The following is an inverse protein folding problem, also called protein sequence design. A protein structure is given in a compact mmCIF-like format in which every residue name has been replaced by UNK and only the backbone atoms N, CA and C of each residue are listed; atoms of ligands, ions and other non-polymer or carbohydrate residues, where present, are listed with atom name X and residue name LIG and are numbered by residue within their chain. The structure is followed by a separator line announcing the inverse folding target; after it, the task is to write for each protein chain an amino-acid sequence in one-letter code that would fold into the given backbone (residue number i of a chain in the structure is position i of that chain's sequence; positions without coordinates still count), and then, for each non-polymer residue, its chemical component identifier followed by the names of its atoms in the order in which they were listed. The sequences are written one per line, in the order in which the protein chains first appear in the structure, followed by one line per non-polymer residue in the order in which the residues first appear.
data_IF_158995528385
#
_entry.id   IF_158995528385
#
_cell.length_a   1.000
_cell.length_b   1.000
_cell.length_c   1.000
_cell.angle_alpha   90.00
_cell.angle_beta   90.00
_cell.angle_gamma   90.00
#
_symmetry.space_group_name_H-M   'P 1'
#
loop_
_entity.id
_entity.type
_entity.pdbx_description
1 polymer ?
#
# COMPACT_ATOMS: atom_id res chain seq x y z
N UNK A 1 -20.34 -20.52 4.07
CA UNK A 1 -18.90 -19.86 4.74
C UNK A 1 -17.79 -20.50 4.09
N UNK A 2 -16.87 -20.32 3.28
CA UNK A 2 -15.77 -21.41 3.07
C UNK A 2 -14.92 -21.30 3.99
N UNK A 3 -13.75 -22.69 3.83
CA UNK A 3 -12.83 -22.65 5.06
C UNK A 3 -11.73 -21.36 4.62
N UNK A 4 -11.65 -21.29 3.83
CA UNK A 4 -11.08 -19.72 3.46
C UNK A 4 -11.64 -18.96 3.84
N UNK A 5 -12.67 -18.52 3.81
CA UNK A 5 -13.28 -17.23 4.54
C UNK A 5 -13.19 -17.30 6.06
N UNK A 6 -13.45 -18.74 6.61
CA UNK A 6 -12.97 -18.73 8.54
C UNK A 6 -11.72 -18.93 8.55
N UNK A 7 -10.56 -18.95 7.44
CA UNK A 7 -9.62 -19.06 7.83
C UNK A 7 -8.95 -17.66 8.08
N UNK A 8 -9.83 -16.38 7.09
CA UNK A 8 -9.43 -15.14 7.02
C UNK A 8 -10.25 -14.21 8.47
N UNK A 9 -11.21 -15.10 8.50
CA UNK A 9 -11.91 -14.35 10.08
C UNK A 9 -10.99 -14.50 11.29
N UNK A 10 -10.49 -15.85 11.41
CA UNK A 10 -9.19 -16.22 12.49
C UNK A 10 -8.34 -15.61 11.97
N UNK A 11 -7.99 -15.17 11.04
CA UNK A 11 -6.41 -14.69 10.68
C UNK A 11 -6.84 -12.99 10.97
N UNK A 12 -7.65 -12.38 10.94
CA UNK A 12 -8.07 -10.76 10.84
C UNK A 12 -7.40 -10.19 12.07
N UNK A 13 -7.16 -10.23 12.77
CA UNK A 13 -6.05 -9.48 13.73
C UNK A 13 -4.81 -9.36 13.45
N UNK A 14 -4.58 -10.59 12.29
CA UNK A 14 -2.89 -10.73 11.88
C UNK A 14 -2.48 -9.62 10.91
N UNK A 15 -3.46 -9.16 10.42
CA UNK A 15 -3.77 -8.10 9.19
C UNK A 15 -3.92 -6.77 9.38
N UNK A 16 -3.64 -6.32 10.91
CA UNK A 16 -3.40 -5.80 11.72
C UNK A 16 -1.69 -5.53 12.11
N UNK A 17 -1.50 -6.49 12.56
CA UNK A 17 0.16 -6.52 12.38
C UNK A 17 1.18 -5.51 11.88
N UNK A 18 2.01 -4.94 11.82
CA UNK A 18 3.28 -4.69 10.59
C UNK A 18 3.74 -5.95 9.72
N UNK A 19 3.85 -5.73 9.07
CA UNK A 19 4.31 -7.01 7.86
C UNK A 19 5.49 -7.92 8.14
N UNK A 20 6.44 -7.22 8.87
CA UNK A 20 7.16 -8.58 9.14
C UNK A 20 6.49 -9.27 10.36
N UNK A 21 5.90 -8.86 11.11
CA UNK A 21 5.42 -9.89 12.33
C UNK A 21 3.96 -11.02 11.90
N UNK A 22 3.40 -10.49 10.53
CA UNK A 22 2.12 -11.76 10.32
C UNK A 22 2.45 -12.80 9.40
N UNK A 23 4.17 -12.80 9.41
CA UNK A 23 4.40 -14.39 8.79
C UNK A 23 4.39 -15.22 10.48
N UNK A 24 5.48 -14.56 11.19
CA UNK A 24 5.51 -15.44 12.51
C UNK A 24 3.83 -15.51 13.15
N UNK A 25 3.19 -14.75 13.29
CA UNK A 25 1.56 -14.45 13.84
C UNK A 25 1.13 -15.13 13.44
N UNK A 26 0.94 -15.68 11.60
CA UNK A 26 0.06 -16.60 10.61
C UNK A 26 0.84 -17.89 11.02
N UNK A 27 1.76 -18.46 11.30
CA UNK A 27 2.35 -19.76 11.56
C UNK A 27 2.40 -20.25 13.12
N UNK A 28 2.09 -19.20 14.23
CA UNK A 28 2.42 -19.28 15.35
C UNK A 28 -0.05 -19.74 15.18
N UNK A 29 -0.70 -19.18 14.64
CA UNK A 29 -2.16 -19.13 14.68
C UNK A 29 -2.15 -20.64 13.72
N UNK A 30 -1.88 -20.95 12.59
CA UNK A 30 -1.53 -22.03 12.49
C UNK A 30 -1.13 -23.75 13.11
N UNK A 31 -0.60 -23.42 14.26
CA UNK A 31 0.06 -24.01 15.28
C UNK A 31 -0.97 -24.30 16.03
N UNK A 32 -1.73 -23.48 16.51
CA UNK A 32 -2.39 -23.49 17.96
C UNK A 32 -3.59 -23.85 16.88
N UNK A 33 -4.65 -23.18 15.85
CA UNK A 33 -5.86 -24.62 15.45
C UNK A 33 -5.06 -25.78 15.20
N UNK A 34 -4.16 -26.27 14.74
CA UNK A 34 -4.16 -27.51 14.14
C UNK A 34 -3.83 -28.25 16.04
N UNK A 35 -3.48 -27.45 17.03
CA UNK A 35 -3.21 -28.63 18.33
C UNK A 35 -4.78 -28.37 18.86
N UNK A 36 -5.60 -27.30 18.15
CA UNK A 36 -7.36 -27.62 18.43
C UNK A 36 -8.02 -28.57 17.50
N UNK A 37 -7.14 -29.60 16.85
CA UNK A 37 -8.06 -30.13 15.73
C UNK A 37 -8.61 -29.52 14.39
N UNK A 38 -8.33 -28.55 14.35
CA UNK A 38 -8.69 -27.44 13.29
C UNK A 38 -7.90 -27.70 11.82
N UNK A 39 -7.43 -28.76 11.49
CA UNK A 39 -6.68 -29.00 10.45
C UNK A 39 -7.03 -28.08 9.17
N UNK A 40 -7.91 -28.36 8.99
CA UNK A 40 -8.18 -27.67 7.27
C UNK A 40 -8.68 -26.30 7.17
N UNK A 41 -8.54 -25.17 8.88
CA UNK A 41 -8.62 -23.84 9.02
C UNK A 41 -7.65 -23.68 8.83
N UNK A 42 -6.46 -24.32 9.74
CA UNK A 42 -4.94 -24.77 10.07
C UNK A 42 -3.97 -24.61 8.82
N UNK A 43 -4.30 -25.19 8.01
CA UNK A 43 -3.90 -25.47 6.56
C UNK A 43 -4.49 -24.14 5.89
N UNK A 44 -5.72 -23.91 5.62
CA UNK A 44 -6.02 -22.14 5.16
C UNK A 44 -5.02 -20.95 5.46
N UNK A 45 -5.06 -21.28 6.86
CA UNK A 45 -4.31 -20.11 7.12
C UNK A 45 -2.65 -20.06 6.73
N UNK A 46 -2.06 -21.11 6.50
CA UNK A 46 -0.83 -21.30 6.15
C UNK A 46 -0.65 -20.50 4.31
N UNK A 47 -1.81 -20.95 4.27
CA UNK A 47 -1.92 -20.70 2.78
C UNK A 47 -2.38 -18.93 2.13
N UNK A 48 -2.22 -18.41 3.44
CA UNK A 48 -2.81 -17.03 3.52
C UNK A 48 -1.23 -16.28 3.15
N UNK A 49 -2.09 -15.04 2.23
CA UNK A 49 -0.54 -14.35 1.93
C UNK A 49 -0.66 -13.05 2.64
N UNK A 50 0.69 -12.56 2.71
CA UNK A 50 1.42 -11.27 3.60
C UNK A 50 0.63 -10.34 2.50
N UNK A 51 -0.07 -9.38 3.47
CA UNK A 51 -0.27 -8.29 3.07
C UNK A 51 0.93 -7.26 2.05
N UNK A 52 0.75 -6.79 0.93
CA UNK A 52 1.73 -5.57 0.33
C UNK A 52 1.88 -4.73 1.45
N UNK A 53 2.78 -3.58 1.45
CA UNK A 53 2.63 -2.33 2.19
C UNK A 53 1.52 -1.78 1.86
N UNK A 54 0.79 -1.31 0.83
CA UNK A 54 -0.10 -0.65 0.45
C UNK A 54 -1.31 -1.02 1.32
N UNK A 55 -1.54 -2.72 1.01
CA UNK A 55 -2.46 -3.36 1.17
C UNK A 55 -2.51 -3.50 3.12
N UNK A 56 -1.48 -3.62 3.64
CA UNK A 56 -1.41 -3.33 5.19
C UNK A 56 -1.39 -1.93 5.28
N UNK A 57 -1.55 -0.73 4.89
CA UNK A 57 -1.76 0.70 5.37
C UNK A 57 -3.42 1.10 4.83
N UNK A 58 -4.06 0.10 3.79
CA UNK A 58 -5.13 0.48 4.26
C UNK A 58 -5.97 -0.50 4.47
N UNK A 59 -5.17 -1.92 5.61
CA UNK A 59 -5.87 -2.43 6.51
C UNK A 59 -5.86 -1.41 7.82
N UNK A 60 -4.74 -1.03 8.04
CA UNK A 60 -4.57 -0.15 9.52
C UNK A 60 -5.61 1.00 9.45
N UNK A 61 -5.48 1.69 8.24
CA UNK A 61 -6.64 2.32 8.09
C UNK A 61 -8.13 2.23 8.31
N UNK A 62 -8.57 0.98 7.38
CA UNK A 62 -9.13 0.76 8.38
C UNK A 62 -9.97 -0.05 9.59
N UNK A 63 -9.05 -0.35 10.12
CA UNK A 63 -9.38 -0.58 11.79
C UNK A 63 -9.32 0.32 12.36
N UNK A 64 -8.69 1.75 12.20
CA UNK A 64 -8.56 2.62 12.76
C UNK A 64 -10.19 3.45 12.69
N UNK A 65 -10.53 3.72 11.28
CA UNK A 65 -11.59 4.54 11.30
C UNK A 65 -12.68 3.52 10.56
N UNK A 66 -13.07 2.65 11.00
CA UNK A 66 -14.40 1.76 11.12
C UNK A 66 -15.39 2.60 10.28
N UNK A 67 -15.86 3.84 11.31
CA UNK A 67 -17.43 4.55 10.35
C UNK A 67 -17.04 4.97 8.97
N UNK A 68 -15.63 6.00 8.80
CA UNK A 68 -15.40 6.43 7.38
C UNK A 68 -14.88 4.93 6.50
N UNK A 69 -15.00 3.96 6.64
CA UNK A 69 -14.87 2.87 5.54
C UNK A 69 -16.39 2.83 5.48
N UNK A 70 -17.43 2.49 6.39
CA UNK A 70 -18.85 2.24 6.59
C UNK A 70 -19.60 3.73 5.78
N UNK A 71 -18.90 4.74 5.94
CA UNK A 71 -19.35 5.51 4.86
C UNK A 71 -19.11 5.34 3.20
N UNK A 72 -17.70 4.97 2.94
CA UNK A 72 -17.57 4.91 1.73
C UNK A 72 -18.00 4.16 1.11
N UNK A 73 -18.06 2.84 1.60
CA UNK A 73 -19.57 1.73 1.85
C UNK A 73 -20.84 2.21 1.17
N UNK A 74 -21.77 2.83 1.58
CA UNK A 74 -22.32 3.21 1.38
C UNK A 74 -22.57 3.92 0.48
N UNK A 75 -21.76 5.02 0.40
CA UNK A 75 -21.29 6.34 -0.82
C UNK A 75 -21.19 4.98 -2.14
N UNK A 76 -20.47 4.03 -2.25
CA UNK A 76 -20.48 3.20 -3.57
C UNK A 76 -21.54 2.60 -3.81
N UNK A 77 -22.28 2.19 -3.06
CA UNK A 77 -23.69 1.56 -2.81
C UNK A 77 -24.85 2.74 -3.34
N UNK A 78 -24.94 4.02 -3.13
CA UNK A 78 -25.27 4.80 -3.30
C UNK A 78 -25.12 5.82 -4.76
N UNK A 79 -23.76 5.73 -5.59
CA UNK A 79 -23.33 6.45 -6.60
C UNK A 79 -24.31 4.72 -7.69
N UNK A 80 -24.06 3.90 -7.35
CA UNK A 80 -24.48 2.96 -7.91
C UNK A 80 -26.13 2.47 -8.44
N UNK A 81 -26.51 2.92 -7.26
CA UNK A 81 -28.49 3.43 -7.37
C UNK A 81 -28.45 4.49 -8.50
N UNK A 82 -27.50 5.19 -7.82
CA UNK A 82 -27.46 6.85 -9.02
C UNK A 82 -27.38 6.61 -10.52
N UNK A 83 -26.14 6.15 -10.62
CA UNK A 83 -25.88 5.60 -12.19
C UNK A 83 -27.09 4.78 -12.77
N UNK A 84 -27.88 3.75 -11.94
CA UNK A 84 -28.74 3.32 -12.73
C UNK A 84 -29.86 4.12 -13.06
N UNK A 85 -30.44 4.95 -12.11
CA UNK A 85 -31.48 5.99 -12.07
C UNK A 85 -31.23 7.13 -13.51
N UNK A 86 -29.57 7.56 -13.46
CA UNK A 86 -29.27 8.06 -14.59
C UNK A 86 -29.53 7.66 -16.28
N UNK A 87 -29.26 6.24 -16.12
CA UNK A 87 -29.94 5.72 -17.56
C UNK A 87 -31.01 5.91 -17.81
N UNK A 88 -32.06 5.67 -16.83
CA UNK A 88 -33.46 5.81 -17.05
C UNK A 88 -34.24 7.69 -17.44
N UNK A 89 -32.96 8.88 -17.70
CA UNK A 89 -32.96 9.72 -17.74
C UNK A 89 -33.19 10.82 -16.55
N UNK A 90 -33.71 10.44 -15.50
CA UNK A 90 -33.35 11.31 -13.99
C UNK A 90 -32.45 10.90 -12.98
N UNK A 91 -32.19 11.77 -12.04
CA UNK A 91 -31.45 12.30 -11.43
C UNK A 91 -29.60 12.41 -11.50
N UNK A 92 -29.70 13.46 -12.63
CA UNK A 92 -28.30 13.59 -13.06
C UNK A 92 -27.43 14.39 -11.87
N UNK A 93 -28.26 15.48 -10.77
CA UNK A 93 -27.41 15.99 -9.58
C UNK A 93 -27.12 15.25 -8.61
N UNK A 94 -28.15 13.71 -8.51
CA UNK A 94 -28.09 13.17 -7.44
C UNK A 94 -26.75 12.05 -8.16
N UNK A 95 -26.32 11.60 -9.38
CA UNK A 95 -25.33 11.34 -9.64
C UNK A 95 -23.72 11.84 -9.29
N UNK A 96 -23.78 13.19 -9.65
CA UNK A 96 -23.22 14.24 -8.88
C UNK A 96 -22.69 14.12 -7.94
N UNK A 97 -23.96 14.33 -6.89
CA UNK A 97 -23.66 14.41 -5.16
C UNK A 97 -23.13 13.11 -5.01
N UNK A 98 -23.47 11.93 -5.19
CA UNK A 98 -23.19 10.87 -4.75
C UNK A 98 -21.53 10.10 -5.22
N UNK A 99 -20.99 10.81 -6.49
CA UNK A 99 -19.73 10.66 -7.04
C UNK A 99 -18.58 11.99 -5.88
N UNK A 100 -18.98 12.81 -5.56
CA UNK A 100 -18.47 14.11 -5.19
C UNK A 100 -18.60 13.09 -3.39
N UNK A 101 -19.80 12.97 -2.76
CA UNK A 101 -19.60 11.87 -1.42
C UNK A 101 -18.31 11.08 -1.59
N UNK A 102 -18.61 10.05 -2.63
CA UNK A 102 -17.50 8.44 -2.74
C UNK A 102 -15.66 9.79 -3.14
N UNK A 103 -15.58 10.41 -3.60
CA UNK A 103 -14.14 11.03 -3.67
C UNK A 103 -14.33 11.50 -2.39
N UNK A 104 -14.39 12.35 -1.39
CA UNK A 104 -14.54 12.85 -0.08
C UNK A 104 -14.08 11.87 0.79
N UNK A 105 -14.92 10.47 0.56
CA UNK A 105 -14.73 9.86 1.79
C UNK A 105 -13.32 9.04 1.28
N UNK A 106 -13.12 8.70 -0.08
CA UNK A 106 -11.56 8.07 -0.14
C UNK A 106 -10.30 8.78 0.44
N UNK A 107 -10.33 9.79 -0.41
CA UNK A 107 -9.50 11.01 0.18
C UNK A 107 -9.40 10.71 1.66
N UNK A 108 -10.43 10.84 2.72
CA UNK A 108 -10.02 10.79 4.09
C UNK A 108 -9.48 9.77 4.15
N UNK A 109 -10.07 8.71 3.75
CA UNK A 109 -9.24 7.40 4.11
C UNK A 109 -8.10 7.10 3.72
N UNK A 110 -7.71 7.23 2.20
CA UNK A 110 -6.24 7.41 1.49
C UNK A 110 -5.11 8.55 2.37
N UNK A 111 -5.71 9.38 2.77
CA UNK A 111 -4.87 10.41 4.15
C UNK A 111 -4.56 9.56 5.46
N UNK A 112 -5.19 8.63 6.00
CA UNK A 112 -5.17 8.00 7.21
C UNK A 112 -4.19 6.69 6.75
N UNK A 113 -4.64 5.95 6.02
CA UNK A 113 -3.37 5.17 5.08
C UNK A 113 -2.30 5.32 4.82
N UNK A 114 -1.92 6.84 4.06
CA UNK A 114 -0.52 7.37 4.21
C UNK A 114 -0.22 8.18 5.39
N UNK A 115 -0.69 7.88 6.68
CA UNK A 115 -0.01 8.25 7.68
C UNK A 115 0.58 7.27 8.30
N UNK A 116 -0.02 5.76 7.78
CA UNK A 116 0.61 4.46 8.69
C UNK A 116 2.19 4.40 7.86
N UNK A 117 2.04 5.08 6.63
CA UNK A 117 3.47 5.01 5.94
C UNK A 117 4.35 5.53 5.83
N UNK A 118 3.87 7.07 6.97
CA UNK A 118 4.61 8.11 6.95
C UNK A 118 5.51 8.53 6.29
N UNK A 119 6.58 8.31 6.00
CA UNK A 119 7.62 10.30 5.75
C UNK A 119 7.56 9.37 3.90
N UNK A 120 7.49 8.39 3.60
CA UNK A 120 7.63 7.41 2.09
C UNK A 120 6.18 7.11 1.65
N UNK A 121 4.67 7.18 2.44
CA UNK A 121 3.66 7.13 1.95
C UNK A 121 3.32 7.83 0.33
N UNK A 122 3.99 9.09 0.15
CA UNK A 122 3.49 9.88 -0.81
C UNK A 122 3.42 8.80 -2.61
N UNK A 123 4.54 7.93 -2.54
CA UNK A 123 4.60 6.97 -3.62
C UNK A 123 3.71 5.93 -4.02
N UNK A 124 3.19 5.70 -2.63
CA UNK A 124 1.82 4.67 -2.56
C UNK A 124 0.50 5.59 -2.99
N UNK A 125 0.08 6.81 -2.96
CA UNK A 125 -1.28 7.53 -3.09
C UNK A 125 -2.00 7.28 -4.44
N UNK A 126 -1.65 7.38 -5.22
CA UNK A 126 -2.54 6.66 -6.17
C UNK A 126 -3.20 4.93 -6.12
N UNK A 127 -2.22 4.08 -5.52
CA UNK A 127 -2.31 2.90 -5.67
C UNK A 127 -3.18 2.57 -4.20
N UNK A 128 -3.21 3.72 -3.07
CA UNK A 128 -4.13 3.38 -2.32
C UNK A 128 -5.46 3.89 -2.87
N UNK A 129 -5.66 5.31 -3.22
CA UNK A 129 -6.63 5.99 -3.93
C UNK A 129 -7.74 4.80 -4.83
N UNK A 130 -6.65 4.09 -5.55
CA UNK A 130 -7.18 3.04 -6.80
C UNK A 130 -7.90 1.70 -5.40
N UNK A 131 -7.34 1.42 -4.98
CA UNK A 131 -7.78 0.14 -3.95
C UNK A 131 -9.16 0.47 -3.47
N UNK A 132 -8.81 1.70 -2.18
CA UNK A 132 -10.65 2.26 -1.90
C UNK A 132 -11.52 2.05 -2.65
N UNK A 133 -11.39 3.10 -3.99
CA UNK A 133 -12.00 2.88 -5.19
C UNK A 133 -12.79 1.79 -5.50
N UNK A 134 -12.07 0.84 -5.91
CA UNK A 134 -12.19 -0.52 -6.13
C UNK A 134 -12.79 -1.02 -5.01
N UNK A 135 -13.01 -1.11 -4.05
CA UNK A 135 -13.52 -1.77 -2.82
C UNK A 135 -14.69 -0.88 -2.19
N UNK A 136 -15.43 0.16 -3.20
CA UNK A 136 -16.60 1.11 -3.11
C UNK A 136 -17.66 0.29 -4.11
N UNK A 137 -16.91 0.15 -4.64
CA UNK A 137 -17.46 -0.67 -6.21
C UNK A 137 -18.30 -1.96 -6.05
N UNK A 138 -16.69 -2.93 -5.87
CA UNK A 138 -17.24 -4.16 -5.56
C UNK A 138 -17.15 -4.47 -4.28
N UNK A 139 -18.46 -5.44 -4.19
CA UNK A 139 -18.88 -6.05 -2.68
C UNK A 139 -17.80 -6.92 -2.38
N UNK A 140 -17.17 -7.90 -2.58
CA UNK A 140 -16.21 -8.83 -2.23
C UNK A 140 -14.90 -7.71 -1.20
N UNK A 141 -14.21 -6.94 -2.48
CA UNK A 141 -13.15 -5.77 -2.00
C UNK A 141 -14.23 -5.05 -0.95
N UNK A 142 -15.55 -4.93 -1.01
CA UNK A 142 -15.69 -3.80 0.09
C UNK A 142 -15.62 -4.39 1.36
N UNK A 143 -16.01 -5.92 1.70
CA UNK A 143 -16.17 -7.04 2.86
C UNK A 143 -14.49 -6.87 3.36
N UNK A 144 -13.46 -6.83 2.53
CA UNK A 144 -12.33 -6.98 2.85
C UNK A 144 -11.64 -6.16 3.42
N UNK A 145 -12.16 -4.92 3.21
CA UNK A 145 -11.58 -3.35 3.73
C UNK A 145 -12.74 -3.25 4.64
N UNK A 146 -13.90 -3.58 4.99
CA UNK A 146 -14.16 -3.93 6.22
C UNK A 146 -13.58 -4.37 7.31
N UNK A 147 -13.46 -5.23 6.92
CA UNK A 147 -12.86 -6.55 7.88
C UNK A 147 -11.23 -6.15 7.80
N UNK A 148 -10.50 -4.97 7.24
CA UNK A 148 -8.87 -5.13 7.05
C UNK A 148 -8.30 -6.02 6.70
N UNK A 149 -8.64 -7.17 5.75
CA UNK A 149 -8.41 -8.25 5.16
C UNK A 149 -7.62 -8.14 3.97
N UNK A 150 -7.21 -7.10 3.53
CA UNK A 150 -6.62 -6.91 2.05
C UNK A 150 -5.25 -7.33 1.88
N UNK A 151 -4.81 -8.39 1.48
CA UNK A 151 -3.68 -8.91 0.75
C UNK A 151 -3.02 -8.06 0.03
N UNK A 152 -3.35 -7.52 -1.04
CA UNK A 152 -3.22 -6.76 -2.08
C UNK A 152 -3.70 -5.48 -2.42
N UNK A 153 -3.38 -4.45 -3.74
CA UNK A 153 -3.93 -3.34 -3.95
C UNK A 153 -4.82 -4.15 -4.94
N UNK A 154 -5.90 -3.05 -5.46
CA UNK A 154 -7.03 -3.75 -6.12
C UNK A 154 -6.74 -2.50 -7.13
N UNK A 155 -7.66 -2.74 -8.85
CA UNK A 155 -7.53 -1.41 -9.50
C UNK A 155 -9.07 -1.32 -9.96
N UNK A 156 -10.06 -0.92 -9.87
CA UNK A 156 -11.29 -0.85 -10.79
C UNK A 156 -11.34 -1.57 -12.04
N UNK A 157 -12.24 -2.14 -12.25
CA UNK A 157 -12.25 -2.89 -13.51
C UNK A 157 -11.37 -4.43 -13.84
N UNK A 158 -10.74 -4.34 -12.57
CA UNK A 158 -10.01 -5.66 -12.63
C UNK A 158 -10.68 -6.71 -12.06
N UNK A 159 -12.23 -7.25 -12.53
CA UNK A 159 -12.96 -8.33 -12.07
C UNK A 159 -12.16 -9.39 -11.69
N UNK A 160 -12.13 -9.79 -10.97
CA UNK A 160 -11.55 -11.47 -10.67
C UNK A 160 -12.99 -12.05 -10.49
N UNK A 161 -13.62 -12.42 -11.16
CA UNK A 161 -14.83 -13.78 -11.61
C UNK A 161 -14.61 -13.97 -13.37
N UNK A 162 -14.72 -15.26 -13.29
CA UNK A 162 -14.05 -16.44 -13.92
C UNK A 162 -14.68 -15.60 -15.51
N UNK A 163 -14.17 -15.75 -16.97
CA UNK A 163 -14.61 -15.45 -17.98
C UNK A 163 -14.55 -13.96 -18.45
N UNK A 164 -13.39 -14.02 -19.70
CA UNK A 164 -13.98 -13.06 -20.41
C UNK A 164 -13.30 -11.73 -20.75
N UNK A 165 -11.85 -11.82 -20.94
CA UNK A 165 -11.36 -10.71 -21.90
C UNK A 165 -11.37 -9.13 -21.54
N UNK A 166 -10.19 -8.72 -21.22
CA UNK A 166 -9.60 -7.51 -22.28
C UNK A 166 -7.84 -7.18 -21.49
N UNK A 167 -7.08 -7.95 -21.68
CA UNK A 167 -5.71 -7.93 -21.29
C UNK A 167 -4.96 -7.10 -22.48
N UNK A 168 -4.82 -5.97 -22.32
CA UNK A 168 -3.59 -5.00 -22.93
C UNK A 168 -2.29 -5.25 -23.13
N UNK A 169 -1.62 -5.68 -23.47
CA UNK A 169 -0.27 -5.92 -23.70
C UNK A 169 0.28 -6.74 -22.74
N UNK A 170 0.82 -8.14 -22.21
CA UNK A 170 2.15 -8.02 -23.49
C UNK A 170 2.50 -9.76 -23.95
N UNK A 171 1.89 -10.81 -24.70
CA UNK A 171 3.11 -12.08 -24.97
C UNK A 171 2.87 -13.32 -24.08
N UNK A 172 2.36 -14.52 -24.78
CA UNK A 172 2.13 -15.46 -24.54
C UNK A 172 0.88 -16.42 -24.46
N UNK A 173 1.00 -17.19 -25.07
CA UNK A 173 -0.41 -18.08 -25.46
C UNK A 173 -0.72 -19.25 -24.19
N UNK A 174 -1.85 -19.92 -23.88
CA UNK A 174 -1.71 -21.04 -23.54
C UNK A 174 -2.70 -21.81 -22.72
N UNK A 175 -3.98 -21.67 -22.93
CA UNK A 175 -4.82 -22.92 -22.01
C UNK A 175 -4.54 -23.66 -20.86
N UNK A 176 -5.73 -23.35 -19.92
CA UNK A 176 -5.86 -24.45 -18.65
C UNK A 176 -6.07 -25.74 -18.77
N UNK A 177 -5.40 -26.83 -17.92
CA UNK A 177 -5.83 -28.22 -17.51
C UNK A 177 -5.14 -28.67 -16.04
N UNK A 178 -6.11 -28.87 -15.20
CA UNK A 178 -5.57 -29.47 -14.01
C UNK A 178 -3.93 -29.62 -13.95
N UNK A 179 -3.86 -29.46 -12.59
CA UNK A 179 -2.57 -30.11 -11.80
C UNK A 179 -2.49 -29.80 -10.73
N UNK A 180 -2.13 -31.03 -10.88
CA UNK A 180 -1.52 -31.25 -8.85
C UNK A 180 0.04 -31.24 -9.10
N UNK A 181 0.24 -29.62 -8.51
CA UNK A 181 1.49 -29.26 -8.54
C UNK A 181 2.45 -30.36 -7.70
N UNK A 182 3.30 -31.35 -8.58
CA UNK A 182 4.60 -31.62 -8.10
C UNK A 182 5.46 -31.15 -7.28
N UNK A 183 6.17 -31.79 -6.23
CA UNK A 183 7.25 -31.44 -5.04
C UNK A 183 8.36 -30.46 -6.04
N UNK A 184 9.05 -30.70 -7.24
CA UNK A 184 9.37 -30.14 -8.51
C UNK A 184 9.60 -28.77 -8.62
N UNK A 185 7.85 -28.74 -8.77
CA UNK A 185 7.51 -27.29 -9.09
C UNK A 185 7.87 -26.80 -8.30
N UNK A 186 7.23 -27.06 -6.99
CA UNK A 186 7.48 -26.11 -5.80
C UNK A 186 9.08 -25.92 -5.70
N UNK A 187 9.73 -26.76 -5.71
CA UNK A 187 11.29 -26.41 -5.49
C UNK A 187 11.82 -25.62 -6.41
N UNK A 188 11.42 -25.23 -7.74
CA UNK A 188 11.76 -24.26 -8.63
C UNK A 188 10.95 -23.28 -8.69
N UNK A 189 10.08 -22.71 -8.28
CA UNK A 189 9.26 -21.94 -7.69
C UNK A 189 10.06 -20.91 -6.78
N UNK A 190 10.58 -21.58 -5.42
CA UNK A 190 11.22 -21.67 -4.31
C UNK A 190 12.49 -20.82 -4.39
N UNK A 191 13.40 -21.51 -5.76
CA UNK A 191 14.72 -21.29 -5.96
C UNK A 191 14.54 -19.88 -6.88
N UNK A 192 13.26 -19.66 -7.45
CA UNK A 192 13.24 -18.14 -8.21
C UNK A 192 13.03 -17.18 -7.64
N UNK A 193 12.14 -17.52 -6.41
CA UNK A 193 12.26 -16.20 -5.27
C UNK A 193 13.24 -16.32 -4.37
N UNK A 194 14.19 -16.99 -4.11
CA UNK A 194 15.29 -16.76 -3.67
C UNK A 194 16.12 -15.90 -4.33
N UNK A 195 16.47 -16.46 -5.80
CA UNK A 195 17.00 -15.59 -6.52
C UNK A 195 16.31 -14.11 -7.11
N UNK A 196 15.25 -13.82 -6.86
CA UNK A 196 14.57 -12.64 -6.91
C UNK A 196 15.02 -11.84 -5.84
N UNK A 197 14.85 -12.23 -4.09
CA UNK A 197 15.39 -11.52 -3.16
C UNK A 197 16.54 -11.41 -3.56
N UNK A 198 17.34 -12.48 -3.40
CA UNK A 198 19.03 -11.75 -3.63
C UNK A 198 18.91 -10.25 -4.69
N UNK A 199 18.50 -10.81 -5.76
CA UNK A 199 19.03 -9.20 -6.89
C UNK A 199 18.15 -8.07 -6.06
N UNK A 200 16.96 -8.15 -5.45
CA UNK A 200 16.39 -6.95 -5.01
C UNK A 200 17.04 -6.51 -3.47
N UNK A 201 17.59 -7.27 -2.66
CA UNK A 201 18.67 -6.86 -1.83
C UNK A 201 19.76 -5.99 -2.30
N UNK A 202 20.45 -6.98 -3.31
CA UNK A 202 21.93 -6.05 -3.78
C UNK A 202 21.58 -4.38 -4.45
N UNK A 203 19.68 -4.80 -4.96
CA UNK A 203 19.70 -3.18 -5.39
C UNK A 203 19.18 -2.54 -4.27
N UNK A 204 19.15 -2.71 -3.04
CA UNK A 204 18.65 -1.78 -2.09
C UNK A 204 19.87 -1.80 -1.36
N UNK A 205 20.89 -2.44 -1.70
CA UNK A 205 21.91 -2.04 -1.09
C UNK A 205 22.53 -0.87 -1.85
N UNK A 206 22.62 -1.40 -2.88
CA UNK A 206 23.40 -0.37 -4.22
C UNK A 206 22.49 0.88 -3.95
N UNK A 207 21.06 1.44 -3.80
CA UNK A 207 20.50 2.29 -3.13
C UNK A 207 21.02 2.77 -1.83
N UNK A 208 20.91 2.10 -0.84
CA UNK A 208 21.26 2.28 0.37
C UNK A 208 23.04 3.49 0.50
N UNK A 209 23.94 2.99 -0.49
CA UNK A 209 25.61 3.24 -0.68
C UNK A 209 25.09 4.88 -1.73
N UNK A 210 23.93 4.87 -2.34
CA UNK A 210 23.76 5.84 -3.08
C UNK A 210 23.68 7.28 -2.63
N UNK A 211 22.51 6.73 -1.45
CA UNK A 211 21.70 7.87 -0.71
C UNK A 211 23.49 8.46 0.07
N UNK A 212 23.73 7.54 0.66
CA UNK A 212 24.87 7.63 2.09
C UNK A 212 26.28 8.73 1.21
N UNK A 213 26.40 8.09 0.02
CA UNK A 213 27.05 9.36 -1.55
C UNK A 213 26.72 10.31 -1.50
N UNK A 214 25.23 10.66 -1.48
CA UNK A 214 24.46 11.73 -1.86
C UNK A 214 24.52 12.64 -0.40
N UNK A 215 24.24 11.96 0.77
CA UNK A 215 24.80 12.84 2.44
C UNK A 215 25.76 13.22 2.48
N UNK A 216 26.97 12.31 1.99
CA UNK A 216 28.09 13.23 2.47
C UNK A 216 28.36 13.58 1.77
N UNK A 217 28.16 14.45 0.43
CA UNK A 217 27.93 15.10 -0.25
C UNK A 217 27.20 16.51 -0.23
N UNK A 218 25.88 16.49 0.26
CA UNK A 218 25.32 17.08 1.03
C UNK A 218 26.18 18.02 2.50
N UNK A 219 26.31 17.11 3.26
CA UNK A 219 27.36 17.41 4.49
C UNK A 219 28.88 18.53 3.77
N UNK A 220 29.54 17.90 2.82
CA UNK A 220 30.27 18.46 2.39
C UNK A 220 30.00 20.01 1.82
N UNK A 221 28.77 19.68 0.98
CA UNK A 221 28.66 21.25 0.29
C UNK A 221 28.39 22.50 1.54
N UNK A 222 27.32 21.91 2.77
CA UNK A 222 27.19 22.60 3.65
C UNK A 222 27.85 23.43 4.46
N UNK A 223 29.20 22.05 4.60
CA UNK A 223 30.27 22.82 5.39
C UNK A 223 30.98 23.50 4.55
N UNK A 224 31.47 23.81 2.99
CA UNK A 224 31.68 24.63 2.49
C UNK A 224 31.05 26.47 2.00
N UNK A 225 29.55 26.10 2.34
CA UNK A 225 28.47 27.39 2.22
C UNK A 225 28.77 28.05 3.77
N UNK A 226 29.03 27.43 4.78
CA UNK A 226 29.21 27.66 6.35
C UNK A 226 30.76 28.44 6.48
N UNK A 227 31.76 28.12 5.62
CA UNK A 227 33.12 28.74 5.82
C UNK A 227 33.15 29.69 4.72
N UNK A 228 32.18 29.54 3.49
CA UNK A 228 32.35 31.43 2.44
C UNK A 228 31.40 32.42 3.38
N UNK A 229 30.34 31.68 4.07
CA UNK A 229 29.73 32.70 5.09
C UNK A 229 30.63 33.37 5.97
N UNK A 230 31.15 32.78 6.64
CA UNK A 230 32.34 33.12 7.64
C UNK A 230 33.03 34.08 7.11
N UNK A 231 33.83 33.64 5.99
CA UNK A 231 35.42 34.49 5.68
C UNK A 231 33.99 35.69 4.80
N UNK A 232 33.26 35.89 4.45
CA UNK A 232 31.99 36.99 4.18
C UNK A 232 31.81 37.91 4.84
N UNK A 233 31.51 37.28 6.02
CA UNK A 233 31.52 38.00 7.69
C UNK A 233 32.91 38.75 7.96
N UNK A 234 33.58 38.03 8.05
CA UNK A 234 35.32 38.41 8.26
C UNK A 234 35.61 39.61 7.48
N UNK A 235 35.34 39.89 6.28
CA UNK A 235 35.78 40.44 5.32
C UNK A 235 34.63 41.77 4.86
N UNK A 236 33.41 41.88 5.70
CA UNK A 236 32.35 43.04 5.86
C UNK A 236 33.16 43.63 7.27
N UNK A 237 33.32 42.89 8.34
CA UNK A 237 34.03 43.74 9.25
C UNK A 237 35.13 44.29 8.99
N UNK A 238 36.56 43.75 8.60
CA UNK A 238 37.27 44.16 8.40
C UNK A 238 37.01 45.58 7.55
N UNK A 239 35.61 45.68 6.38
CA UNK A 239 35.82 46.84 5.61
C UNK A 239 35.14 47.90 6.65
N UNK A 240 34.38 47.41 7.42
CA UNK A 240 33.52 48.95 8.41
C UNK A 240 35.18 49.03 9.27
N UNK A 241 35.78 48.77 9.55
CA UNK A 241 37.15 48.98 10.97
C UNK A 241 38.26 49.47 9.80
N UNK A 242 38.40 49.85 8.60
CA UNK A 242 38.58 50.64 7.83
C UNK A 242 38.32 51.80 7.16
N UNK A 243 36.85 51.65 6.78
CA UNK A 243 36.14 52.88 7.29
C UNK A 243 36.08 53.92 8.24
N UNK A 244 36.16 53.07 9.36
CA UNK A 244 36.00 54.22 10.51
C UNK A 244 37.40 54.88 10.89
N UNK A 245 38.21 53.95 10.63
CA UNK A 245 39.68 54.25 10.34
C UNK A 245 40.04 56.10 9.91
N UNK A 246 39.49 55.55 8.19
CA UNK A 246 39.56 56.19 7.58
C UNK A 246 38.88 57.87 7.96
N UNK A 247 37.51 57.87 8.64
CA UNK A 247 36.54 58.87 9.01
C UNK A 247 37.38 59.34 10.31
N UNK A 248 38.52 59.61 10.67
CA UNK A 248 39.34 59.48 11.78
C UNK A 248 40.23 60.43 11.09
N UNK A 249 40.90 60.14 10.04
CA UNK A 249 41.81 60.75 9.84
C UNK A 249 41.33 62.08 8.98
#
# INVERSE_FOLDING_TARGET
MTVEDEARVRAKELYGLAPEGFIEGRDALAVQLADEGEHQVAAAIKKLRKPTVVAWAVNTASRERPADVAALLRAGDDLRQAQVAAISGKGSDDLRTATQARRTKVAALAEAALQALGARGGAHRDAIVLTLEAASVDPELGGRLRDGTLDREAAPGSGLGPAGGFQLLQGGDGAGEDDATTEEDRRREAKEAERAAVVAEREAERAARRAEQLRAKARDASASAEAAEAEARRLADEAKTLRRRAART
#
